data_IF_273349602222
#
_entry.id   IF_273349602222
#
_cell.length_a   1.000
_cell.length_b   1.000
_cell.length_c   1.000
_cell.angle_alpha   90.00
_cell.angle_beta   90.00
_cell.angle_gamma   90.00
#
_symmetry.space_group_name_H-M   'P 1'
#
loop_
_entity.id
_entity.type
_entity.pdbx_description
1 polymer ?
#
# COMPACT_ATOMS: atom_id res chain seq x y z
N UNK A 1 26.96 6.13 -18.19
CA UNK A 1 26.00 5.48 -16.66
C UNK A 1 26.54 6.77 -15.64
N UNK A 2 25.66 6.41 -14.74
CA UNK A 2 25.30 7.34 -13.36
C UNK A 2 26.50 6.93 -12.92
N UNK A 3 27.58 8.24 -12.28
CA UNK A 3 28.49 7.88 -11.52
C UNK A 3 28.37 7.12 -10.28
N UNK A 4 27.28 6.66 -9.85
CA UNK A 4 26.80 5.95 -8.52
C UNK A 4 26.68 4.65 -8.86
N UNK A 5 27.87 3.72 -7.80
CA UNK A 5 27.41 2.23 -8.05
C UNK A 5 25.99 1.54 -8.27
N UNK A 6 25.92 0.48 -8.84
CA UNK A 6 24.52 -0.30 -8.57
C UNK A 6 23.95 -0.35 -7.39
N UNK A 7 24.53 -0.87 -6.76
CA UNK A 7 24.24 -1.68 -5.31
C UNK A 7 23.45 0.03 -4.42
N UNK A 8 24.30 0.70 -4.65
CA UNK A 8 24.40 2.41 -4.10
C UNK A 8 22.73 2.77 -4.21
N UNK A 9 22.60 3.17 -6.04
CA UNK A 9 21.71 3.40 -6.36
C UNK A 9 20.10 2.46 -6.23
N UNK A 10 20.12 1.32 -5.64
CA UNK A 10 19.61 0.31 -5.70
C UNK A 10 18.85 0.42 -4.19
N UNK A 11 19.45 0.85 -3.45
CA UNK A 11 19.49 1.17 -1.76
C UNK A 11 18.69 2.75 -1.81
N UNK A 12 19.23 3.53 -2.63
CA UNK A 12 18.62 5.06 -2.40
C UNK A 12 16.98 4.92 -3.29
N UNK A 13 17.02 3.97 -4.27
CA UNK A 13 15.39 3.76 -4.84
C UNK A 13 14.87 3.62 -3.41
N UNK A 14 14.57 2.66 -2.54
CA UNK A 14 14.11 1.67 -1.26
C UNK A 14 14.26 2.30 -0.23
N UNK A 15 14.19 3.90 0.48
CA UNK A 15 14.59 4.05 1.45
C UNK A 15 13.52 4.03 2.71
N UNK A 16 13.82 3.98 3.89
CA UNK A 16 12.97 3.38 4.82
C UNK A 16 12.13 4.60 5.10
N UNK A 17 10.40 4.53 4.88
CA UNK A 17 9.64 5.47 5.48
C UNK A 17 10.11 6.31 6.25
N UNK A 18 9.61 7.99 6.41
CA UNK A 18 10.32 8.70 8.08
C UNK A 18 10.34 8.21 9.08
N UNK A 19 9.05 7.21 9.39
CA UNK A 19 8.28 6.28 10.54
C UNK A 19 8.41 5.28 10.04
N UNK A 20 9.50 4.45 10.69
CA UNK A 20 10.20 2.53 10.44
C UNK A 20 9.80 2.44 12.10
N UNK A 21 8.26 1.44 12.08
CA UNK A 21 8.12 1.12 13.56
C UNK A 21 9.07 0.11 14.11
N UNK A 22 10.21 -0.64 12.96
CA UNK A 22 10.45 -1.91 12.93
C UNK A 22 12.28 -1.29 13.07
N UNK A 23 12.86 -0.53 13.24
CA UNK A 23 14.13 -0.13 13.34
C UNK A 23 14.65 -1.00 14.23
N UNK A 24 14.54 -1.95 15.84
CA UNK A 24 15.51 -2.57 15.86
C UNK A 24 15.84 -4.12 14.82
N UNK A 25 14.65 -4.34 14.11
CA UNK A 25 14.53 -5.19 13.30
C UNK A 25 15.09 -5.40 12.03
N UNK A 26 15.58 -3.97 11.57
CA UNK A 26 15.89 -3.58 10.09
C UNK A 26 16.69 -2.21 10.30
N UNK A 27 17.78 -2.48 9.27
CA UNK A 27 18.70 -1.46 8.57
C UNK A 27 18.43 -0.14 8.13
N UNK A 28 17.56 0.35 8.48
CA UNK A 28 16.71 1.99 8.07
C UNK A 28 18.02 2.87 7.31
N UNK A 29 17.86 2.99 5.96
CA UNK A 29 18.43 3.85 5.47
C UNK A 29 17.37 5.03 5.30
N UNK A 30 17.94 5.95 6.05
CA UNK A 30 17.13 7.37 5.75
C UNK A 30 17.39 7.80 4.30
N UNK A 31 16.61 8.41 3.68
CA UNK A 31 16.41 9.11 2.64
C UNK A 31 17.50 10.03 2.89
N UNK A 32 18.38 10.10 2.10
CA UNK A 32 19.26 11.84 1.44
C UNK A 32 18.44 12.69 1.89
N UNK A 33 18.78 14.12 2.52
CA UNK A 33 18.08 15.17 1.89
C UNK A 33 18.52 15.31 0.59
N UNK A 34 17.00 15.36 0.35
CA UNK A 34 16.97 15.91 -0.91
C UNK A 34 16.54 16.83 -2.17
N UNK A 35 16.69 18.03 -0.80
CA UNK A 35 16.28 18.98 -1.06
C UNK A 35 17.11 20.10 -2.19
N UNK A 36 18.31 19.28 -2.06
CA UNK A 36 19.85 20.13 -2.87
C UNK A 36 20.07 18.97 -4.08
N UNK A 37 19.30 17.63 -4.22
CA UNK A 37 19.76 16.64 -5.10
C UNK A 37 18.17 17.16 -6.06
N UNK A 38 17.01 17.69 -5.56
CA UNK A 38 15.84 18.40 -6.56
C UNK A 38 15.89 19.21 -7.22
N UNK A 39 17.22 20.43 -6.65
CA UNK A 39 17.28 21.39 -7.30
C UNK A 39 18.63 21.05 -8.45
N UNK A 40 19.09 20.44 -8.55
CA UNK A 40 20.24 19.83 -9.36
C UNK A 40 19.51 18.89 -10.62
N UNK A 41 18.15 18.29 -10.30
CA UNK A 41 17.65 17.57 -11.58
C UNK A 41 17.28 18.85 -12.49
N UNK A 42 17.51 18.72 -13.68
CA UNK A 42 17.48 19.74 -14.66
C UNK A 42 15.51 18.92 -15.09
N UNK A 43 15.02 20.41 -14.43
CA UNK A 43 13.69 20.26 -14.70
C UNK A 43 13.10 20.91 -16.01
N UNK A 44 12.38 19.58 -16.60
CA UNK A 44 12.25 19.66 -18.16
C UNK A 44 10.90 21.48 -17.96
N UNK A 45 11.35 22.16 -19.12
CA UNK A 45 10.32 23.34 -19.38
C UNK A 45 9.59 22.92 -20.35
N UNK A 46 8.96 21.98 -20.97
CA UNK A 46 8.20 21.32 -22.30
C UNK A 46 7.76 20.15 -21.87
N UNK A 47 6.36 20.46 -22.17
CA UNK A 47 5.41 19.31 -22.35
C UNK A 47 5.62 17.83 -23.00
N UNK A 48 5.83 16.89 -22.23
CA UNK A 48 6.75 15.33 -22.35
C UNK A 48 5.65 14.70 -23.55
N UNK A 49 5.87 15.10 -25.22
CA UNK A 49 4.78 14.41 -25.91
C UNK A 49 5.54 13.18 -26.32
N UNK A 50 5.47 12.02 -25.88
CA UNK A 50 5.62 10.40 -26.10
C UNK A 50 5.11 10.45 -27.94
N UNK A 51 5.46 10.25 -28.77
CA UNK A 51 5.69 10.03 -30.26
C UNK A 51 4.77 8.40 -30.40
N UNK A 52 3.49 8.10 -30.29
CA UNK A 52 2.53 6.93 -30.36
C UNK A 52 3.63 6.51 -31.75
N UNK A 53 3.83 5.07 -31.49
CA UNK A 53 4.20 4.25 -32.34
C UNK A 53 6.08 3.84 -32.53
N UNK A 54 7.04 4.63 -32.04
CA UNK A 54 8.18 4.59 -31.48
C UNK A 54 8.49 3.83 -30.11
N UNK A 55 8.99 2.53 -29.82
CA UNK A 55 9.75 1.97 -28.58
C UNK A 55 10.55 3.52 -28.32
N UNK A 56 9.91 4.52 -27.78
CA UNK A 56 10.79 5.77 -27.39
C UNK A 56 11.18 5.00 -25.74
N UNK A 57 12.27 5.32 -25.21
CA UNK A 57 13.12 4.72 -23.97
C UNK A 57 13.02 6.34 -23.16
N UNK A 58 11.66 6.29 -22.16
CA UNK A 58 11.75 7.26 -20.98
C UNK A 58 12.48 7.04 -19.66
N UNK A 59 13.37 7.56 -19.33
CA UNK A 59 13.74 7.45 -17.77
C UNK A 59 13.11 8.22 -16.54
N UNK A 60 12.54 7.71 -16.01
CA UNK A 60 11.80 8.77 -15.24
C UNK A 60 11.68 8.21 -13.33
N UNK A 61 11.77 9.28 -12.31
CA UNK A 61 11.30 8.55 -10.73
C UNK A 61 10.03 7.93 -10.56
N UNK A 62 9.95 6.45 -10.85
CA UNK A 62 8.51 5.59 -10.75
C UNK A 62 7.98 5.83 -9.34
N UNK A 63 7.26 6.35 -8.97
CA UNK A 63 6.63 5.99 -7.25
C UNK A 63 5.79 4.83 -7.22
N UNK A 64 6.77 4.31 -6.49
CA UNK A 64 6.55 2.72 -6.35
C UNK A 64 5.50 3.22 -4.96
N UNK A 65 4.35 2.90 -5.02
CA UNK A 65 3.03 2.34 -4.45
C UNK A 65 3.58 1.14 -3.59
N UNK A 66 3.98 1.33 -2.01
CA UNK A 66 3.96 -0.15 -1.11
C UNK A 66 3.17 0.15 -0.16
N UNK A 67 2.39 -0.67 -0.59
CA UNK A 67 1.37 -1.20 0.45
C UNK A 67 1.75 -2.14 1.65
N UNK A 68 1.69 -1.55 2.86
CA UNK A 68 2.14 -1.57 3.87
C UNK A 68 1.06 -2.54 4.59
N UNK A 69 1.37 -4.16 4.67
CA UNK A 69 0.71 -4.94 5.19
C UNK A 69 0.13 -4.88 6.46
N UNK A 70 0.43 -4.24 7.31
CA UNK A 70 0.53 -3.91 8.99
C UNK A 70 -0.77 -3.08 8.83
N UNK A 71 -0.22 -1.94 8.25
CA UNK A 71 -1.75 -0.85 7.76
C UNK A 71 -3.01 -1.30 7.48
N UNK A 72 -2.97 -2.59 6.23
CA UNK A 72 -4.07 -2.69 5.60
C UNK A 72 -4.66 -3.87 6.86
N UNK A 73 -3.93 -4.72 7.93
CA UNK A 73 -4.76 -4.99 8.77
C UNK A 73 -5.21 -4.04 9.63
N UNK A 74 -4.67 -3.49 9.94
CA UNK A 74 -5.52 -2.28 11.08
C UNK A 74 -6.58 -1.92 10.22
N UNK A 75 -6.50 -1.66 9.38
CA UNK A 75 -7.65 -1.00 8.53
C UNK A 75 -8.81 -2.30 8.65
N UNK A 76 -8.51 -3.44 8.12
CA UNK A 76 -9.36 -4.78 8.56
C UNK A 76 -10.26 -4.79 10.32
N UNK A 77 -9.47 -5.04 10.96
CA UNK A 77 -9.68 -5.14 12.50
C UNK A 77 -10.73 -3.41 12.93
N UNK A 78 -10.08 -2.55 12.30
CA UNK A 78 -11.22 -1.40 12.62
C UNK A 78 -12.54 -1.46 12.20
N UNK A 79 -12.57 -2.12 10.44
CA UNK A 79 -13.78 -2.40 9.57
C UNK A 79 -14.86 -3.62 10.39
N UNK A 80 -13.58 -4.30 11.18
CA UNK A 80 -14.63 -5.75 12.09
C UNK A 80 -15.40 -5.83 13.14
N UNK A 81 -14.88 -4.65 13.57
CA UNK A 81 -15.00 -4.48 15.21
C UNK A 81 -16.58 -3.89 15.39
N UNK A 82 -16.96 -2.96 14.43
CA UNK A 82 -18.22 -3.15 14.16
C UNK A 82 -19.52 -3.90 14.45
N UNK A 83 -18.88 -4.83 13.04
CA UNK A 83 -19.70 -5.79 12.93
C UNK A 83 -20.00 -7.30 14.35
N UNK A 84 -18.52 -7.13 15.04
CA UNK A 84 -18.53 -7.95 16.20
C UNK A 84 -19.23 -7.17 17.24
N UNK A 85 -19.63 -6.15 17.61
CA UNK A 85 -20.47 -5.17 18.07
C UNK A 85 -21.35 -5.68 18.15
N UNK A 86 -22.02 -5.47 17.13
CA UNK A 86 -23.25 -5.48 16.46
C UNK A 86 -24.12 -7.09 17.42
N UNK A 87 -22.77 -7.88 16.85
CA UNK A 87 -23.07 -9.25 16.86
C UNK A 87 -23.41 -9.82 18.73
N UNK A 88 -22.66 -8.95 19.46
CA UNK A 88 -22.62 -9.37 20.58
C UNK A 88 -23.41 -8.81 20.91
N UNK A 89 -24.41 -7.32 20.99
CA UNK A 89 -25.37 -6.34 21.25
C UNK A 89 -26.83 -7.26 21.44
N UNK A 90 -27.03 -7.36 19.75
CA UNK A 90 -28.05 -8.65 19.08
C UNK A 90 -28.04 -9.56 20.30
N UNK A 91 -27.10 -10.38 20.55
CA UNK A 91 -27.15 -11.65 21.33
C UNK A 91 -27.68 -10.99 23.00
N UNK A 92 -27.48 -10.19 23.94
CA UNK A 92 -27.69 -9.99 25.05
C UNK A 92 -29.10 -9.33 25.09
N UNK A 93 -29.92 -8.82 23.75
CA UNK A 93 -31.37 -8.58 23.57
C UNK A 93 -31.88 -9.65 23.37
N UNK A 94 -31.58 -10.48 22.33
CA UNK A 94 -32.23 -11.34 21.50
C UNK A 94 -31.63 -12.85 22.03
N UNK A 95 -31.17 -13.44 22.82
CA UNK A 95 -30.83 -14.65 23.44
C UNK A 95 -31.45 -15.90 22.45
N UNK A 96 -30.51 -16.49 21.68
CA UNK A 96 -31.02 -17.55 20.80
C UNK A 96 -30.83 -17.14 19.66
N UNK A 97 -31.26 -16.25 19.08
CA UNK A 97 -31.30 -15.64 17.78
C UNK A 97 -29.88 -15.42 17.06
N UNK A 98 -29.29 -16.74 16.52
CA UNK A 98 -27.84 -16.68 16.14
C UNK A 98 -28.27 -16.62 14.91
N UNK A 99 -29.24 -17.08 14.13
CA UNK A 99 -28.73 -16.72 12.16
C UNK A 99 -28.68 -15.20 12.18
N UNK A 100 -30.30 -14.55 13.00
CA UNK A 100 -29.94 -12.98 12.24
C UNK A 100 -28.54 -11.91 13.09
N UNK A 101 -28.81 -12.35 13.97
CA UNK A 101 -27.08 -11.81 14.87
C UNK A 101 -26.30 -11.88 13.60
N UNK A 102 -25.84 -13.09 13.18
CA UNK A 102 -24.37 -13.23 12.33
C UNK A 102 -24.87 -12.79 10.90
N UNK A 103 -25.95 -12.29 10.32
CA UNK A 103 -25.94 -12.08 9.03
C UNK A 103 -24.99 -10.90 8.60
N UNK A 104 -24.98 -9.69 9.59
CA UNK A 104 -23.92 -8.76 8.78
C UNK A 104 -22.52 -8.97 8.88
N UNK A 105 -21.92 -10.08 9.38
CA UNK A 105 -20.60 -10.48 10.12
C UNK A 105 -20.72 -11.97 8.47
N UNK A 106 -21.25 -12.02 8.68
CA UNK A 106 -21.49 -12.91 7.15
C UNK A 106 -21.12 -11.96 5.62
N UNK A 107 -22.26 -11.17 5.70
CA UNK A 107 -22.36 -10.10 4.54
C UNK A 107 -20.78 -9.65 4.18
N UNK A 108 -19.99 -8.68 5.33
CA UNK A 108 -18.95 -8.65 5.71
C UNK A 108 -17.64 -9.63 5.28
N UNK A 109 -17.78 -10.55 5.77
CA UNK A 109 -16.96 -12.06 5.54
C UNK A 109 -16.77 -12.11 3.89
N UNK A 110 -17.78 -12.27 3.40
CA UNK A 110 -18.36 -12.16 2.11
C UNK A 110 -17.81 -11.33 0.98
N UNK A 111 -18.08 -10.21 1.43
CA UNK A 111 -17.36 -9.06 0.81
C UNK A 111 -16.02 -8.55 0.90
N UNK A 112 -14.85 -9.16 2.06
CA UNK A 112 -13.90 -9.45 2.22
C UNK A 112 -13.36 -10.42 1.39
N UNK A 113 -13.98 -11.49 1.01
CA UNK A 113 -13.66 -12.67 0.58
C UNK A 113 -13.63 -12.31 -1.13
N UNK A 114 -14.72 -11.38 -1.70
CA UNK A 114 -14.65 -11.47 -3.35
C UNK A 114 -13.35 -9.99 -3.30
N UNK A 115 -13.07 -9.31 -2.29
CA UNK A 115 -12.14 -8.30 -2.26
C UNK A 115 -10.84 -8.88 -2.48
N UNK A 116 -10.48 -10.05 -1.55
CA UNK A 116 -9.37 -10.82 -1.85
C UNK A 116 -9.25 -11.26 -3.17
N UNK A 117 -10.49 -12.31 -3.83
CA UNK A 117 -10.39 -12.89 -4.74
C UNK A 117 -9.91 -11.81 -5.93
N UNK A 118 -10.57 -10.68 -6.01
CA UNK A 118 -10.05 -9.36 -7.16
C UNK A 118 -8.90 -9.26 -7.17
N UNK A 119 -8.14 -9.00 -5.98
CA UNK A 119 -6.57 -8.57 -5.93
C UNK A 119 -6.02 -9.74 -6.64
N UNK A 120 -6.07 -10.80 -6.31
CA UNK A 120 -5.64 -11.98 -7.07
C UNK A 120 -5.50 -12.03 -8.55
N UNK A 121 -6.90 -11.77 -8.81
CA UNK A 121 -6.97 -11.79 -10.11
C UNK A 121 -6.34 -10.73 -11.20
N UNK A 122 -6.33 -9.33 -10.16
CA UNK A 122 -6.07 -8.53 -10.82
C UNK A 122 -4.15 -8.38 -11.14
N UNK A 123 -3.43 -9.31 -9.72
CA UNK A 123 -2.02 -9.79 -10.31
C UNK A 123 -1.97 -10.44 -10.74
N UNK A 124 -2.38 -11.53 -11.37
CA UNK A 124 -2.07 -12.01 -12.33
C UNK A 124 -2.33 -11.94 -13.67
N UNK A 125 -2.18 -10.82 -14.33
CA UNK A 125 -2.86 -9.83 -15.63
C UNK A 125 -1.37 -9.28 -15.58
#
# INVERSE_FOLDING_TARGET
MPPIDPHEFELSLSPCNHFCIFKPFHDCIEPPDGGLALERIPKRKEAFELKVGTREQAWGLLTQYSISALLLLVYLIICFVPFVGFWVWWQLKHPGDLQNASTPLMVFATLLAVWFASLVYLKGQ
#
